data_IF_745773455290
#
_entry.id   IF_745773455290
#
_cell.length_a   1.000
_cell.length_b   1.000
_cell.length_c   1.000
_cell.angle_alpha   90.00
_cell.angle_beta   90.00
_cell.angle_gamma   90.00
#
_symmetry.space_group_name_H-M   'P 1'
#
loop_
_entity.id
_entity.type
_entity.pdbx_description
1 polymer ?
#
# COMPACT_ATOMS: atom_id res chain seq x y z
N UNK A 1 -23.52 0.52 27.24
CA UNK A 1 -23.45 1.60 25.82
C UNK A 1 -22.67 2.40 26.21
N UNK A 2 -21.53 2.58 26.57
CA UNK A 2 -20.25 4.01 26.35
C UNK A 2 -20.30 4.36 25.29
N UNK A 3 -20.34 5.83 24.58
CA UNK A 3 -19.60 6.12 23.58
C UNK A 3 -18.54 5.91 23.88
N UNK A 4 -17.96 4.92 23.02
CA UNK A 4 -16.41 5.41 22.26
C UNK A 4 -16.06 6.24 21.41
N UNK A 5 -15.08 7.01 21.61
CA UNK A 5 -15.19 8.27 20.48
C UNK A 5 -15.51 7.96 19.42
N UNK A 6 -16.32 8.16 18.96
CA UNK A 6 -17.10 7.41 17.88
C UNK A 6 -16.18 7.56 16.57
N UNK A 7 -15.84 6.55 16.02
CA UNK A 7 -15.65 6.92 14.87
C UNK A 7 -16.67 7.56 13.74
N UNK A 8 -15.89 9.11 13.27
CA UNK A 8 -16.66 9.88 12.17
C UNK A 8 -16.70 9.63 10.84
N UNK A 9 -17.68 9.69 9.85
CA UNK A 9 -17.61 9.48 8.95
C UNK A 9 -16.67 10.95 8.23
N UNK A 10 -15.81 10.51 6.88
CA UNK A 10 -14.86 11.03 5.99
C UNK A 10 -15.45 11.01 4.77
N UNK A 11 -14.94 12.73 4.35
CA UNK A 11 -15.07 12.91 3.16
C UNK A 11 -14.03 13.83 2.35
N UNK A 12 -13.16 13.12 1.83
CA UNK A 12 -12.21 13.73 0.72
C UNK A 12 -12.26 15.48 0.66
N UNK A 13 -11.86 16.04 0.71
CA UNK A 13 -12.45 17.40 0.39
C UNK A 13 -10.71 17.79 0.35
N UNK A 14 -10.10 18.31 -0.92
CA UNK A 14 -8.52 18.73 -1.44
C UNK A 14 -9.15 19.88 -1.83
N UNK A 15 -8.35 21.09 -1.17
CA UNK A 15 -8.73 22.46 -1.24
C UNK A 15 -8.37 22.86 -2.95
N UNK A 16 -8.78 23.96 -3.20
CA UNK A 16 -8.71 24.44 -4.66
C UNK A 16 -7.37 24.97 -5.02
N UNK A 17 -6.89 26.02 -3.95
CA UNK A 17 -5.68 25.96 -3.49
C UNK A 17 -4.27 25.23 -3.76
N UNK A 18 -4.73 24.19 -3.01
CA UNK A 18 -3.75 23.16 -3.17
C UNK A 18 -3.60 21.96 -4.74
N UNK A 19 -4.81 22.53 -5.65
CA UNK A 19 -4.84 21.95 -6.88
C UNK A 19 -3.92 22.91 -8.05
N UNK A 20 -4.22 24.11 -7.47
CA UNK A 20 -3.74 25.18 -8.31
C UNK A 20 -2.02 25.33 -7.99
N UNK A 21 -1.93 25.26 -6.95
CA UNK A 21 -0.25 25.00 -6.93
C UNK A 21 -0.05 23.65 -7.34
N UNK A 22 -0.57 22.50 -7.36
CA UNK A 22 -0.25 21.14 -7.98
C UNK A 22 0.06 21.41 -9.49
N UNK A 23 -0.56 22.37 -10.00
CA UNK A 23 -0.92 22.59 -11.68
C UNK A 23 0.42 23.68 -11.74
N UNK A 24 0.84 24.48 -10.81
CA UNK A 24 2.02 25.26 -11.20
C UNK A 24 3.24 24.40 -10.84
N UNK A 25 3.20 23.72 -10.03
CA UNK A 25 4.49 22.86 -9.88
C UNK A 25 4.99 21.83 -11.26
N UNK A 26 3.83 21.47 -12.19
CA UNK A 26 3.72 20.36 -12.92
C UNK A 26 4.19 21.45 -14.28
N UNK A 27 3.74 22.56 -14.16
CA UNK A 27 4.12 23.56 -15.01
C UNK A 27 5.55 24.28 -15.19
N UNK A 28 6.14 24.40 -13.96
CA UNK A 28 7.15 24.63 -13.47
C UNK A 28 8.69 23.47 -14.00
N UNK A 29 8.12 22.42 -14.19
CA UNK A 29 8.66 21.00 -14.18
C UNK A 29 9.80 21.43 -14.70
N UNK A 30 11.49 21.03 -14.32
CA UNK A 30 12.14 20.79 -15.06
C UNK A 30 13.13 19.14 -14.96
N UNK A 31 12.14 18.91 -16.25
CA UNK A 31 12.67 17.02 -16.64
C UNK A 31 14.33 17.23 -17.03
N UNK A 32 15.26 16.06 -16.53
CA UNK A 32 16.07 15.33 -16.79
C UNK A 32 16.68 15.39 -18.57
N UNK A 33 17.25 15.01 -19.04
CA UNK A 33 17.79 14.71 -20.33
C UNK A 33 17.98 13.62 -20.46
N UNK A 34 17.46 12.66 -21.97
CA UNK A 34 16.73 11.20 -22.28
C UNK A 34 18.39 10.72 -22.25
N UNK A 35 19.09 9.65 -21.62
CA UNK A 35 19.71 9.35 -22.05
C UNK A 35 20.23 7.87 -22.72
N UNK A 36 19.25 7.28 -22.87
CA UNK A 36 18.80 5.82 -23.99
C UNK A 36 18.41 6.52 -24.68
N UNK A 37 18.54 5.89 -26.19
CA UNK A 37 18.11 6.26 -27.64
C UNK A 37 16.68 5.51 -27.86
N UNK A 38 16.70 4.64 -27.21
CA UNK A 38 15.29 3.78 -27.33
C UNK A 38 14.21 4.81 -26.39
N UNK A 39 12.84 5.40 -26.95
CA UNK A 39 12.02 5.91 -26.28
C UNK A 39 10.84 4.84 -25.21
N UNK A 40 10.94 3.83 -25.47
CA UNK A 40 10.24 2.80 -24.82
C UNK A 40 10.74 1.80 -23.62
N UNK A 41 12.47 2.18 -23.52
CA UNK A 41 13.49 1.39 -23.01
C UNK A 41 13.47 1.83 -21.20
N UNK A 42 12.55 0.75 -20.36
CA UNK A 42 12.51 1.10 -19.34
C UNK A 42 13.95 0.94 -17.91
N UNK A 43 15.02 -0.12 -19.11
CA UNK A 43 16.20 -0.56 -18.16
C UNK A 43 16.27 0.74 -17.33
N UNK A 44 16.29 1.97 -17.16
CA UNK A 44 16.58 2.83 -16.35
C UNK A 44 15.35 3.51 -15.73
N UNK A 45 14.29 3.25 -15.59
CA UNK A 45 13.17 3.82 -14.99
C UNK A 45 12.23 4.64 -16.32
N UNK A 46 11.57 4.68 -16.00
CA UNK A 46 10.45 5.71 -16.66
C UNK A 46 10.99 6.99 -17.72
N UNK A 47 10.89 6.18 -18.81
CA UNK A 47 11.46 7.13 -19.88
C UNK A 47 10.44 8.65 -20.36
N UNK A 48 11.47 9.37 -20.99
CA UNK A 48 10.99 10.73 -20.71
C UNK A 48 9.65 11.31 -21.52
N UNK A 49 9.17 10.38 -22.89
CA UNK A 49 8.49 10.77 -23.12
C UNK A 49 7.45 9.98 -22.28
N UNK A 50 7.14 9.20 -21.89
CA UNK A 50 6.15 8.94 -20.95
C UNK A 50 5.89 9.90 -20.20
N UNK A 51 7.20 10.61 -19.29
CA UNK A 51 6.78 11.28 -18.06
C UNK A 51 6.19 12.50 -18.60
N UNK A 52 6.64 12.61 -19.92
CA UNK A 52 6.23 14.12 -20.36
C UNK A 52 4.49 14.70 -20.16
N UNK A 53 4.57 12.88 -21.35
CA UNK A 53 2.88 12.71 -21.42
C UNK A 53 2.24 12.42 -20.50
N UNK A 54 2.68 11.97 -19.61
CA UNK A 54 1.92 11.81 -17.98
C UNK A 54 1.54 13.43 -17.50
N UNK A 55 2.39 14.22 -16.82
CA UNK A 55 2.42 15.40 -16.74
C UNK A 55 1.99 16.22 -17.86
N UNK A 56 1.75 16.35 -18.95
CA UNK A 56 1.28 17.32 -19.89
C UNK A 56 -0.67 16.88 -19.39
N UNK A 57 -0.36 15.66 -19.38
CA UNK A 57 -2.34 14.70 -18.75
C UNK A 57 -2.91 15.18 -17.85
N UNK A 58 -1.83 15.04 -16.67
CA UNK A 58 -2.32 15.80 -14.93
C UNK A 58 -2.24 17.19 -15.03
N UNK A 59 -1.53 17.75 -16.19
CA UNK A 59 -1.52 19.44 -15.93
C UNK A 59 -3.25 19.64 -16.58
N UNK A 60 -3.53 18.91 -17.70
CA UNK A 60 -4.51 19.28 -18.55
C UNK A 60 -5.47 18.69 -18.87
N UNK A 61 -5.28 17.74 -18.53
CA UNK A 61 -6.33 16.57 -19.10
C UNK A 61 -7.05 15.79 -17.67
N UNK A 62 -6.32 15.74 -16.91
CA UNK A 62 -7.51 15.07 -15.57
C UNK A 62 -8.41 15.99 -14.58
N UNK A 63 -9.16 15.40 -14.53
CA UNK A 63 -10.29 16.27 -13.55
C UNK A 63 -10.38 15.43 -11.62
N UNK A 64 -9.34 16.28 -11.17
CA UNK A 64 -9.41 16.03 -9.91
C UNK A 64 -10.51 16.08 -8.77
N UNK A 65 -11.31 16.24 -9.15
CA UNK A 65 -12.63 16.67 -8.88
C UNK A 65 -13.79 15.24 -8.82
N UNK A 66 -14.00 15.06 -10.37
CA UNK A 66 -14.28 13.33 -10.72
C UNK A 66 -13.38 12.82 -10.04
N UNK A 67 -12.55 12.54 -10.16
CA UNK A 67 -11.59 11.47 -9.16
C UNK A 67 -12.21 11.15 -7.76
N UNK A 68 -11.67 12.92 -7.13
CA UNK A 68 -12.08 12.97 -5.60
C UNK A 68 -13.80 12.31 -5.16
N UNK A 69 -14.53 12.70 -6.03
CA UNK A 69 -16.21 12.73 -6.01
C UNK A 69 -16.25 11.08 -6.29
N UNK A 70 -15.83 10.35 -7.07
CA UNK A 70 -15.64 9.04 -7.61
C UNK A 70 -15.03 7.71 -5.89
N UNK A 71 -13.99 8.62 -5.47
CA UNK A 71 -13.72 7.93 -4.17
C UNK A 71 -14.72 8.05 -2.87
N UNK A 72 -15.30 9.33 -3.11
CA UNK A 72 -16.35 9.86 -1.76
C UNK A 72 -17.39 8.98 -2.07
N UNK A 73 -17.73 8.02 -3.00
CA UNK A 73 -18.83 7.02 -3.00
C UNK A 73 -18.43 6.20 -2.28
N UNK A 74 -17.33 5.45 -1.64
CA UNK A 74 -17.01 4.78 -0.58
C UNK A 74 -17.06 5.11 0.61
N UNK A 75 -17.99 4.30 1.47
CA UNK A 75 -17.84 4.75 2.98
C UNK A 75 -16.72 4.76 3.90
N UNK A 76 -16.06 5.94 4.02
CA UNK A 76 -15.00 6.26 4.79
C UNK A 76 -15.08 6.97 5.92
N UNK A 77 -14.47 6.32 7.25
CA UNK A 77 -13.90 7.50 8.30
C UNK A 77 -12.59 7.21 8.91
N UNK A 78 -12.85 8.32 10.01
CA UNK A 78 -11.67 8.68 10.93
C UNK A 78 -11.78 8.40 12.29
N UNK A 79 -11.19 7.85 12.90
CA UNK A 79 -11.22 7.44 14.06
C UNK A 79 -9.82 7.28 15.00
N UNK A 80 -9.73 8.31 16.18
CA UNK A 80 -8.63 8.12 17.06
C UNK A 80 -8.12 6.72 17.51
N UNK A 81 -6.98 5.96 17.47
CA UNK A 81 -6.43 5.11 17.62
C UNK A 81 -5.02 5.40 18.96
N UNK A 82 -4.92 5.26 20.27
CA UNK A 82 -4.35 4.77 20.77
C UNK A 82 -2.76 3.74 20.93
N UNK A 83 -1.50 4.37 20.38
CA UNK A 83 -0.53 3.36 20.15
C UNK A 83 0.48 3.33 21.60
N UNK A 84 0.69 2.38 21.89
CA UNK A 84 1.81 2.39 23.36
C UNK A 84 2.77 3.03 22.66
N UNK A 85 3.88 4.05 23.61
CA UNK A 85 4.72 4.08 23.46
C UNK A 85 4.59 5.81 22.19
N UNK A 86 3.57 6.05 21.49
CA UNK A 86 3.70 6.83 20.38
C UNK A 86 2.40 7.66 20.57
N UNK A 87 0.75 7.34 21.57
CA UNK A 87 0.50 8.34 21.49
C UNK A 87 -1.07 7.90 20.68
N UNK A 88 -2.03 9.16 20.23
CA UNK A 88 -2.99 8.97 19.67
C UNK A 88 -2.74 9.15 17.58
N UNK A 89 -3.02 8.31 17.12
CA UNK A 89 -3.61 8.53 15.68
C UNK A 89 -4.57 8.87 15.20
N UNK A 90 -4.98 9.81 14.46
CA UNK A 90 -6.33 9.57 12.94
C UNK A 90 -6.04 8.65 12.32
N UNK A 91 -6.83 7.91 12.27
CA UNK A 91 -6.81 6.57 11.50
C UNK A 91 -7.38 6.83 10.81
N UNK A 92 -7.46 7.02 9.35
CA UNK A 92 -8.06 6.88 8.04
C UNK A 92 -8.52 5.46 7.96
N UNK A 93 -9.91 5.02 7.53
CA UNK A 93 -10.04 3.15 7.15
C UNK A 93 -11.45 2.99 5.66
N UNK A 94 -11.58 2.64 4.66
CA UNK A 94 -12.88 1.81 4.69
C UNK A 94 -13.41 1.31 5.38
N UNK A 95 -14.93 1.20 5.70
CA UNK A 95 -15.67 0.55 5.69
C UNK A 95 -16.74 0.06 5.15
N UNK A 96 -16.87 -1.00 4.16
CA UNK A 96 -17.63 -1.40 3.21
C UNK A 96 -18.65 -2.89 3.61
N UNK A 97 -19.73 -2.99 3.57
CA UNK A 97 -20.62 -3.86 3.67
C UNK A 97 -20.85 -4.17 5.19
N UNK A 98 -20.93 -2.66 6.26
CA UNK A 98 -21.23 -1.96 7.71
C UNK A 98 -22.49 -3.06 7.96
N UNK A 99 -22.30 -3.56 8.92
CA UNK A 99 -23.61 -4.72 9.69
C UNK A 99 -23.99 -5.46 8.70
N UNK A 100 -23.50 -6.18 8.17
CA UNK A 100 -24.01 -7.17 7.04
C UNK A 100 -24.28 -8.29 7.83
N UNK A 101 -25.36 -9.26 7.90
CA UNK A 101 -25.75 -10.36 8.50
C UNK A 101 -24.64 -11.61 7.96
N UNK A 102 -23.60 -12.38 9.03
CA UNK A 102 -23.39 -13.68 8.41
C UNK A 102 -22.01 -12.93 7.80
N UNK A 103 -21.84 -12.32 7.31
CA UNK A 103 -20.56 -11.75 6.63
C UNK A 103 -19.27 -11.49 7.88
N UNK A 104 -18.14 -12.38 7.15
CA UNK A 104 -16.95 -12.70 7.79
C UNK A 104 -16.40 -11.03 7.94
N UNK A 105 -15.87 -10.13 9.20
CA UNK A 105 -14.87 -9.25 9.26
C UNK A 105 -13.61 -9.75 8.87
N UNK A 106 -13.19 -8.17 7.59
CA UNK A 106 -12.15 -8.99 6.87
C UNK A 106 -11.24 -7.56 6.97
N UNK A 107 -10.30 -7.98 7.53
CA UNK A 107 -8.88 -6.25 7.82
C UNK A 107 -8.02 -6.49 6.17
N UNK A 108 -7.86 -6.08 5.20
CA UNK A 108 -7.52 -5.60 4.26
C UNK A 108 -6.27 -4.72 4.62
N UNK A 109 -5.30 -5.16 4.53
CA UNK A 109 -3.56 -3.94 4.70
C UNK A 109 -3.07 -3.84 3.18
N UNK A 110 -2.78 -2.95 3.11
CA UNK A 110 -2.10 -2.11 1.80
C UNK A 110 -0.30 -2.21 2.21
N UNK A 111 0.39 -1.81 0.90
CA UNK A 111 1.89 -1.42 1.43
C UNK A 111 2.15 -0.75 0.13
N UNK A 112 3.28 -0.66 0.10
CA UNK A 112 4.41 0.42 -1.03
C UNK A 112 4.35 0.41 -2.13
N UNK A 113 4.56 1.12 -3.06
CA UNK A 113 3.99 2.32 -3.14
C UNK A 113 2.43 2.60 -2.71
N UNK A 114 1.10 1.22 -2.49
CA UNK A 114 -0.13 1.49 -2.29
C UNK A 114 -0.41 2.59 -1.14
N UNK A 115 -2.07 1.94 -1.21
CA UNK A 115 -2.55 2.67 -0.53
C UNK A 115 -3.78 1.62 -0.39
N UNK A 116 -5.16 2.10 0.34
CA UNK A 116 -6.17 1.67 0.47
C UNK A 116 -7.15 1.83 -0.99
N UNK A 117 -6.48 3.00 -2.13
CA UNK A 117 -7.30 2.70 -3.02
C UNK A 117 -7.02 1.56 -3.89
N UNK A 118 -5.63 0.90 -3.72
CA UNK A 118 -5.30 -0.70 -4.67
C UNK A 118 -7.31 -1.84 -4.25
N UNK A 119 -7.76 -1.92 -3.18
CA UNK A 119 -8.58 -2.54 -3.18
C UNK A 119 -9.98 -2.63 -3.77
N UNK A 120 -10.09 -0.87 -3.74
CA UNK A 120 -11.38 -0.48 -4.44
C UNK A 120 -12.25 -1.01 -5.76
N UNK A 121 -11.46 -1.65 -6.39
CA UNK A 121 -11.80 -2.67 -7.47
C UNK A 121 -12.34 -3.94 -6.95
N UNK A 122 -11.96 -4.13 -5.83
CA UNK A 122 -12.13 -5.58 -5.86
C UNK A 122 -13.62 -5.81 -4.18
N UNK A 123 -13.70 -4.62 -3.57
CA UNK A 123 -14.79 -4.03 -3.02
C UNK A 123 -16.08 -4.85 -3.16
N UNK A 124 -16.88 -4.76 -4.27
CA UNK A 124 -18.38 -4.83 -4.55
C UNK A 124 -18.12 -6.39 -4.55
N UNK A 125 -16.82 -7.55 -5.37
CA UNK A 125 -17.49 -9.13 -4.76
C UNK A 125 -17.02 -9.47 -3.98
N UNK A 126 -16.33 -8.86 -2.75
CA UNK A 126 -16.07 -8.97 -1.25
C UNK A 126 -17.11 -9.17 -0.33
N UNK A 127 -17.87 -7.83 -0.78
CA UNK A 127 -19.17 -7.43 -0.28
C UNK A 127 -20.51 -8.04 -0.76
N UNK A 128 -20.32 -7.78 -1.79
CA UNK A 128 -21.82 -8.97 -2.63
C UNK A 128 -21.59 -9.95 -3.53
N UNK A 129 -21.17 -11.11 -2.96
CA UNK A 129 -21.00 -12.16 -3.32
C UNK A 129 -22.15 -12.84 -4.03
N UNK A 130 -22.01 -13.22 -5.17
CA UNK A 130 -22.83 -13.83 -6.07
C UNK A 130 -23.85 -14.80 -6.08
N UNK A 131 -23.22 -15.81 -4.77
CA UNK A 131 -23.84 -16.78 -5.11
C UNK A 131 -23.50 -17.89 -3.79
N UNK A 132 -23.04 -18.82 -3.21
CA UNK A 132 -22.81 -19.51 -1.81
C UNK A 132 -21.08 -19.43 -1.06
N UNK A 133 -20.45 -18.16 -1.91
CA UNK A 133 -19.51 -17.48 -1.49
C UNK A 133 -19.61 -17.20 -0.12
N UNK A 134 -18.76 -16.73 0.81
CA UNK A 134 -18.49 -15.93 2.24
C UNK A 134 -18.77 -14.49 1.51
N UNK A 135 -19.54 -14.08 2.43
CA UNK A 135 -19.66 -12.48 2.35
C UNK A 135 -18.46 -11.87 3.56
N UNK A 136 -17.80 -10.75 3.02
CA UNK A 136 -17.18 -9.93 3.90
C UNK A 136 -17.51 -8.66 4.30
N UNK A 137 -17.24 -8.08 5.38
CA UNK A 137 -17.19 -6.81 6.16
C UNK A 137 -15.98 -6.02 6.21
N UNK A 138 -15.79 -5.35 4.79
CA UNK A 138 -14.21 -5.51 4.80
C UNK A 138 -13.84 -3.75 5.39
N UNK A 139 -12.89 -3.68 6.43
CA UNK A 139 -12.32 -3.16 6.79
C UNK A 139 -10.85 -2.87 6.13
N UNK A 140 -10.78 -1.37 5.41
CA UNK A 140 -9.42 -1.08 4.94
C UNK A 140 -8.53 0.32 5.74
N UNK A 141 -7.85 -0.13 6.35
CA UNK A 141 -7.16 1.38 6.64
C UNK A 141 -5.99 1.50 5.80
N UNK A 142 -6.05 3.16 6.31
CA UNK A 142 -5.12 3.75 5.44
C UNK A 142 -3.84 4.09 7.04
N UNK A 143 -2.35 3.02 6.53
CA UNK A 143 -1.54 3.07 7.13
C UNK A 143 -1.11 4.27 7.92
N UNK A 144 -0.46 4.18 9.04
CA UNK A 144 0.08 5.41 10.04
C UNK A 144 1.30 6.02 8.78
N UNK A 145 1.20 7.20 8.77
CA UNK A 145 1.78 7.82 7.53
C UNK A 145 1.51 7.70 6.17
N UNK A 146 0.53 7.07 6.04
CA UNK A 146 -0.12 7.01 4.51
C UNK A 146 -1.75 7.39 4.43
N UNK A 147 -1.96 7.49 3.32
CA UNK A 147 -3.12 8.03 2.66
C UNK A 147 -3.51 9.35 3.63
N UNK A 148 -4.76 9.20 4.40
CA UNK A 148 -5.47 10.04 5.24
C UNK A 148 -5.16 10.12 6.60
N UNK A 149 -4.53 9.08 6.64
CA UNK A 149 -4.30 8.56 8.31
C UNK A 149 -2.61 9.64 8.89
N UNK A 150 -3.23 10.14 10.21
CA UNK A 150 -2.06 10.55 10.87
C UNK A 150 -0.63 9.94 10.42
N UNK A 151 0.44 11.25 10.18
CA UNK A 151 1.42 10.33 10.14
C UNK A 151 2.91 10.56 11.90
N UNK A 152 4.00 9.26 11.87
CA UNK A 152 4.64 9.08 13.38
C UNK A 152 5.22 10.63 13.01
N UNK A 153 5.53 10.88 14.43
CA UNK A 153 6.08 12.01 14.58
C UNK A 153 7.69 11.76 15.85
N UNK A 154 7.73 10.32 15.36
CA UNK A 154 8.86 10.06 16.43
C UNK A 154 9.53 8.83 15.62
N UNK A 155 10.84 8.34 15.86
CA UNK A 155 11.39 7.49 15.35
C UNK A 155 11.00 6.04 15.76
N UNK A 156 11.31 4.92 15.06
CA UNK A 156 11.18 3.45 15.82
C UNK A 156 9.14 3.17 15.46
N UNK A 157 8.63 3.65 14.63
CA UNK A 157 7.06 3.25 14.36
C UNK A 157 7.14 2.21 13.60
N UNK A 158 7.30 0.82 13.67
CA UNK A 158 7.70 -0.29 13.00
C UNK A 158 6.45 -0.67 12.77
N UNK A 159 6.83 -1.99 11.28
CA UNK A 159 5.52 -3.55 11.31
C UNK A 159 4.80 -3.26 12.76
N UNK A 160 5.51 -3.43 13.73
CA UNK A 160 4.33 -4.31 15.16
C UNK A 160 3.36 -2.98 15.03
N UNK A 161 4.15 -1.65 15.49
CA UNK A 161 3.28 -0.55 15.60
C UNK A 161 2.39 -0.47 14.47
N UNK A 162 2.34 -0.69 13.31
CA UNK A 162 1.47 -0.76 12.54
C UNK A 162 0.02 -1.87 13.01
N UNK A 163 0.33 -3.26 13.18
CA UNK A 163 0.39 -4.71 13.56
C UNK A 163 -0.95 -3.96 15.22
N UNK A 164 -0.15 -3.37 16.00
CA UNK A 164 -1.11 -2.70 17.33
C UNK A 164 -2.11 -1.91 16.81
N UNK A 165 -2.01 -1.01 15.77
CA UNK A 165 -2.93 -0.05 14.98
C UNK A 165 -4.06 -0.94 14.57
N UNK A 166 -3.66 -1.99 13.90
CA UNK A 166 -5.03 -2.59 12.92
C UNK A 166 -6.11 -3.53 14.38
N UNK A 167 -4.76 -3.94 14.68
CA UNK A 167 -5.98 -4.91 16.14
C UNK A 167 -6.23 -3.48 17.18
N UNK A 168 -6.13 -2.73 17.50
CA UNK A 168 -7.23 -1.78 18.00
C UNK A 168 -8.29 -1.31 17.22
N UNK A 169 -7.83 -1.16 16.02
CA UNK A 169 -8.92 -0.51 15.48
C UNK A 169 -10.08 -1.51 15.03
N UNK A 170 -9.56 -2.59 14.51
CA UNK A 170 -11.02 -3.71 15.06
C UNK A 170 -11.42 -4.00 16.12
N UNK A 171 -10.87 -4.03 17.00
CA UNK A 171 -11.53 -4.06 18.31
C UNK A 171 -12.24 -2.77 19.20
N UNK A 172 -11.97 -1.59 18.63
CA UNK A 172 -12.43 -0.43 18.41
C UNK A 172 -13.78 -0.24 17.61
N UNK A 173 -13.94 -0.88 16.35
CA UNK A 173 -14.95 -1.43 15.47
C UNK A 173 -15.74 -2.36 16.25
N UNK A 174 -15.36 -3.31 17.37
CA UNK A 174 -16.37 -4.24 17.82
C UNK A 174 -15.96 -5.57 17.09
N UNK A 175 -15.12 -6.10 16.33
CA UNK A 175 -14.82 -7.27 15.85
C UNK A 175 -13.59 -7.65 16.82
N UNK A 176 -14.51 -8.76 17.83
CA UNK A 176 -13.64 -9.46 18.46
C UNK A 176 -12.65 -10.50 17.34
N UNK A 177 -13.30 -10.87 16.71
CA UNK A 177 -12.75 -12.41 15.30
C UNK A 177 -12.72 -11.67 14.47
N UNK A 178 -11.79 -11.82 13.81
CA UNK A 178 -11.61 -11.00 11.99
C UNK A 178 -10.82 -12.09 11.20
N UNK A 179 -10.66 -11.86 10.07
CA UNK A 179 -9.71 -12.78 9.28
C UNK A 179 -8.49 -11.73 8.52
N UNK A 180 -7.85 -11.45 8.13
CA UNK A 180 -6.43 -10.85 7.80
C UNK A 180 -6.26 -11.29 6.41
N UNK A 181 -5.68 -10.00 5.36
CA UNK A 181 -5.12 -10.05 4.18
C UNK A 181 -4.74 -8.88 3.62
N UNK A 182 -3.34 -9.22 3.21
CA UNK A 182 -2.65 -8.28 2.67
C UNK A 182 -1.45 -9.16 2.01
N UNK A 183 -0.89 -7.86 1.22
CA UNK A 183 0.48 -8.02 0.13
C UNK A 183 1.50 -6.55 0.80
N UNK A 184 2.61 -6.93 -0.01
CA UNK A 184 3.91 -5.84 0.64
C UNK A 184 4.29 -5.75 2.41
N UNK A 185 4.01 -4.76 2.49
CA UNK A 185 4.02 -4.87 3.99
C UNK A 185 2.71 -5.14 4.59
N UNK A 186 1.66 -5.05 4.07
CA UNK A 186 0.93 -5.83 4.35
C UNK A 186 0.93 -7.13 4.99
N UNK A 187 1.40 -7.81 4.07
CA UNK A 187 1.72 -9.14 4.20
C UNK A 187 2.93 -9.92 5.60
N UNK A 188 3.60 -8.29 6.44
CA UNK A 188 4.48 -8.74 7.42
C UNK A 188 3.36 -8.25 8.59
N UNK A 189 2.61 -6.92 8.17
CA UNK A 189 2.06 -6.55 8.78
C UNK A 189 0.85 -8.00 9.45
N UNK A 190 0.12 -8.57 8.33
CA UNK A 190 -0.80 -9.95 8.85
C UNK A 190 0.19 -10.64 9.36
N UNK A 191 1.21 -11.20 9.54
CA UNK A 191 1.93 -11.75 10.01
C UNK A 191 2.23 -11.57 11.14
N UNK A 192 2.47 -10.38 11.49
CA UNK A 192 2.85 -10.20 13.00
C UNK A 192 1.33 -10.24 13.55
N UNK A 193 -0.02 -9.80 13.04
CA UNK A 193 -0.92 -9.93 13.72
C UNK A 193 -1.87 -11.25 13.97
N UNK A 194 -1.13 -12.25 13.22
CA UNK A 194 -1.32 -13.41 13.47
C UNK A 194 -0.18 -13.83 15.03
N UNK A 195 0.54 -13.92 14.13
CA UNK A 195 1.35 -14.34 15.76
C UNK A 195 1.80 -13.95 17.00
N UNK A 196 1.00 -12.65 17.19
CA UNK A 196 0.56 -11.96 18.13
C UNK A 196 -0.78 -12.23 18.48
N UNK A 197 -1.68 -12.23 17.96
CA UNK A 197 -3.31 -11.99 18.34
C UNK A 197 -4.42 -13.46 17.85
N UNK A 198 -3.36 -14.65 17.20
CA UNK A 198 -4.35 -15.92 17.10
C UNK A 198 -3.81 -16.69 18.44
N UNK A 199 -4.82 -17.33 18.74
CA UNK A 199 -5.95 -17.77 18.11
C UNK A 199 -7.09 -17.17 18.12
N UNK A 200 -7.03 -15.74 19.30
CA UNK A 200 -8.25 -15.46 20.06
C UNK A 200 -8.98 -14.41 18.91
N UNK A 201 -8.25 -13.31 18.39
CA UNK A 201 -8.66 -12.76 17.69
C UNK A 201 -8.26 -12.68 15.99
N UNK A 202 -7.04 -13.03 15.45
CA UNK A 202 -7.34 -13.15 14.37
C UNK A 202 -7.17 -14.73 13.70
N UNK A 203 -7.68 -14.68 13.08
CA UNK A 203 -8.82 -16.49 12.77
C UNK A 203 -8.06 -17.07 11.32
N UNK A 204 -7.73 -16.45 10.53
CA UNK A 204 -6.65 -16.46 9.35
C UNK A 204 -6.31 -15.19 9.04
N UNK A 205 -5.32 -15.97 7.75
CA UNK A 205 -4.35 -14.98 7.04
C UNK A 205 -4.61 -15.74 5.58
N UNK A 206 -4.48 -14.33 4.72
CA UNK A 206 -4.36 -14.37 2.93
C UNK A 206 -3.30 -13.50 2.58
N UNK A 207 -2.37 -14.10 1.80
CA UNK A 207 -1.13 -13.08 1.67
C UNK A 207 -0.75 -13.52 -0.15
N UNK A 208 -1.07 -12.38 -0.99
CA UNK A 208 -1.10 -12.29 -2.32
C UNK A 208 0.61 -12.17 -2.54
N UNK A 209 1.59 -12.16 -1.63
CA UNK A 209 2.66 -11.92 -1.64
C UNK A 209 3.74 -13.12 -0.58
N UNK A 210 4.95 -13.56 -1.64
CA UNK A 210 5.42 -14.81 -0.82
C UNK A 210 6.43 -14.06 0.71
N UNK A 211 6.65 -15.14 1.51
CA UNK A 211 7.58 -14.88 2.44
C UNK A 211 8.89 -15.16 1.65
N UNK A 212 10.15 -14.14 1.85
CA UNK A 212 11.28 -14.29 1.44
C UNK A 212 11.92 -15.81 2.70
N UNK A 213 11.70 -17.01 1.64
CA UNK A 213 12.27 -17.95 2.38
C UNK A 213 14.11 -18.31 1.61
N UNK A 214 14.75 -18.44 2.76
CA UNK A 214 16.18 -18.91 2.51
C UNK A 214 15.94 -20.31 2.24
N UNK A 215 16.85 -21.13 1.90
CA UNK A 215 17.05 -22.19 1.57
C UNK A 215 17.57 -22.81 3.37
N UNK A 216 16.92 -23.86 3.64
CA UNK A 216 17.24 -24.36 4.96
C UNK A 216 18.32 -24.63 5.34
N UNK A 217 19.22 -24.33 6.39
CA UNK A 217 20.59 -24.45 6.45
C UNK A 217 20.54 -25.74 7.79
N UNK A 218 21.47 -26.60 7.49
CA UNK A 218 21.78 -28.10 7.94
C UNK A 218 21.76 -27.99 9.42
N UNK A 219 22.58 -27.17 9.96
CA UNK A 219 22.50 -26.69 11.18
C UNK A 219 21.15 -26.15 11.89
N UNK A 220 20.99 -25.84 11.29
CA UNK A 220 19.61 -24.78 11.88
C UNK A 220 18.21 -25.85 11.78
N UNK A 221 18.02 -26.04 10.62
CA UNK A 221 17.20 -26.60 10.42
C UNK A 221 17.02 -28.38 9.52
N UNK A 222 17.76 -29.39 10.48
CA UNK A 222 18.25 -30.40 9.82
C UNK A 222 17.34 -31.28 8.82
N UNK A 223 15.90 -31.36 9.70
CA UNK A 223 15.21 -31.84 9.08
C UNK A 223 14.76 -31.41 7.54
N UNK A 224 14.02 -29.82 7.31
CA UNK A 224 13.80 -29.38 6.58
C UNK A 224 14.86 -29.54 5.45
N UNK A 225 15.75 -29.22 5.74
CA UNK A 225 17.04 -29.02 4.75
C UNK A 225 17.27 -30.68 3.89
N UNK A 226 17.23 -31.81 4.68
CA UNK A 226 17.08 -33.07 4.13
C UNK A 226 16.13 -33.08 3.11
N UNK A 227 14.63 -32.85 3.55
CA UNK A 227 13.48 -32.56 2.89
C UNK A 227 14.16 -31.92 1.33
N UNK A 228 14.59 -30.81 1.34
CA UNK A 228 15.17 -29.82 0.48
C UNK A 228 15.89 -30.45 -0.45
N UNK A 229 17.08 -31.23 -0.13
CA UNK A 229 17.76 -32.14 -0.56
C UNK A 229 16.89 -33.23 -1.42
N UNK A 230 15.88 -33.79 -0.95
CA UNK A 230 15.09 -34.97 -1.50
C UNK A 230 14.32 -34.56 -2.66
N UNK A 231 13.60 -33.57 -2.33
CA UNK A 231 12.62 -32.62 -3.24
C UNK A 231 12.84 -32.47 -4.81
N UNK A 232 14.21 -33.27 -5.35
CA UNK A 232 14.31 -33.43 -6.79
C UNK A 232 14.56 -31.51 -6.91
N UNK A 233 15.06 -31.80 -8.27
CA UNK A 233 15.31 -30.61 -9.10
C UNK A 233 14.42 -29.39 -9.46
N UNK A 234 14.24 -28.66 -9.16
CA UNK A 234 13.68 -27.28 -9.41
C UNK A 234 13.23 -27.19 -10.89
N UNK A 235 11.83 -26.83 -10.93
CA UNK A 235 11.13 -27.02 -12.17
C UNK A 235 11.90 -25.67 -12.65
N UNK A 236 11.26 -25.88 -14.36
CA UNK A 236 11.45 -24.58 -15.19
C UNK A 236 10.75 -23.34 -14.53
N UNK A 237 9.41 -23.36 -13.82
CA UNK A 237 8.63 -22.01 -13.71
C UNK A 237 9.77 -21.59 -12.57
N UNK A 238 9.65 -22.79 -11.15
CA UNK A 238 10.56 -21.99 -9.85
C UNK A 238 12.23 -22.09 -10.25
N UNK A 239 12.47 -22.35 -11.47
CA UNK A 239 13.78 -21.23 -11.87
C UNK A 239 13.67 -20.46 -12.15
N UNK A 240 13.05 -19.86 -13.09
CA UNK A 240 12.48 -18.80 -13.47
C UNK A 240 11.85 -17.90 -12.58
N UNK A 241 11.55 -18.24 -11.54
CA UNK A 241 11.02 -17.41 -10.29
C UNK A 241 12.27 -17.14 -9.43
N UNK A 242 13.01 -17.85 -9.33
CA UNK A 242 14.57 -17.67 -8.50
C UNK A 242 15.08 -16.60 -9.15
N UNK A 243 15.35 -16.97 -10.49
CA UNK A 243 16.07 -15.55 -11.12
C UNK A 243 14.69 -14.22 -11.48
N UNK A 244 13.53 -14.00 -10.98
CA UNK A 244 13.55 -13.06 -11.05
C UNK A 244 13.13 -12.51 -9.81
N UNK A 245 13.60 -13.33 -9.30
CA UNK A 245 13.78 -12.81 -7.20
C UNK A 245 15.37 -12.33 -6.87
N UNK A 246 16.47 -12.76 -7.63
CA UNK A 246 17.63 -12.55 -7.64
C UNK A 246 17.54 -11.12 -8.33
N UNK A 247 16.88 -11.16 -9.61
CA UNK A 247 16.78 -9.96 -10.40
C UNK A 247 16.61 -8.56 -9.81
N UNK A 248 15.21 -9.03 -9.19
CA UNK A 248 14.98 -8.53 -8.37
C UNK A 248 15.83 -6.99 -7.09
N UNK A 249 16.68 -8.20 -6.59
CA UNK A 249 17.52 -7.83 -5.38
C UNK A 249 18.74 -7.50 -6.08
N UNK A 250 19.40 -7.90 -6.96
CA UNK A 250 20.24 -6.84 -8.03
C UNK A 250 20.13 -5.08 -8.04
N UNK A 251 19.03 -5.53 -8.86
CA UNK A 251 18.49 -4.66 -9.96
C UNK A 251 17.61 -3.72 -9.50
N UNK A 252 16.14 -4.68 -8.87
CA UNK A 252 15.06 -3.37 -8.41
C UNK A 252 14.80 -2.90 -7.10
N UNK A 253 15.89 -3.45 -6.37
CA UNK A 253 15.97 -3.26 -5.04
C UNK A 253 16.47 -1.89 -4.24
N UNK A 254 17.25 -0.77 -5.30
CA UNK A 254 17.40 0.24 -4.81
C UNK A 254 16.62 1.92 -4.02
N UNK A 255 15.56 1.38 -4.31
CA UNK A 255 14.37 2.33 -4.22
C UNK A 255 14.46 1.93 -2.65
N UNK A 256 14.39 0.62 -2.08
CA UNK A 256 14.35 0.09 -1.00
C UNK A 256 15.26 0.61 0.11
N UNK A 257 16.88 0.65 -0.38
CA UNK A 257 18.19 0.97 0.50
C UNK A 257 17.92 2.23 0.51
N UNK A 258 17.07 3.43 -0.89
CA UNK A 258 17.50 4.71 -0.09
C UNK A 258 16.08 4.91 1.31
N UNK A 259 14.80 4.72 0.87
CA UNK A 259 14.17 4.69 1.93
C UNK A 259 14.10 3.75 3.48
N UNK A 260 15.33 2.52 3.23
CA UNK A 260 15.64 2.16 4.84
C UNK A 260 16.78 3.16 5.08
N UNK A 261 17.68 3.70 4.76
CA UNK A 261 19.14 4.30 5.44
C UNK A 261 18.63 5.81 5.38
N UNK A 262 18.18 6.68 4.45
CA UNK A 262 18.34 7.94 4.02
C UNK A 262 16.94 8.41 3.66
N UNK A 263 16.07 8.23 4.53
CA UNK A 263 14.13 8.40 4.18
C UNK A 263 14.08 9.85 4.28
N UNK A 264 14.65 10.64 5.31
CA UNK A 264 14.54 12.08 4.98
C UNK A 264 14.86 12.78 4.01
N UNK A 265 16.04 12.42 3.08
CA UNK A 265 16.54 12.89 2.29
C UNK A 265 15.88 12.49 0.94
N UNK A 266 15.70 11.14 0.92
CA UNK A 266 14.20 11.18 -0.36
C UNK A 266 13.16 11.58 -0.51
N UNK A 267 13.02 12.05 0.78
CA UNK A 267 11.63 12.59 1.74
C UNK A 267 11.36 14.22 0.67
N UNK A 268 12.13 14.86 0.84
CA UNK A 268 12.43 16.36 0.26
C UNK A 268 12.08 16.64 -0.88
N UNK A 269 12.83 15.40 -1.87
CA UNK A 269 12.87 15.55 -3.17
C UNK A 269 11.14 14.94 -4.00
N UNK A 270 10.41 14.28 -3.27
CA UNK A 270 9.16 12.96 -3.34
C UNK A 270 8.02 14.55 -3.06
N UNK A 271 8.79 15.00 -2.21
CA UNK A 271 7.37 16.38 -1.25
C UNK A 271 7.53 17.45 -1.98
N UNK A 272 8.39 18.04 -2.59
CA UNK A 272 8.67 18.70 -3.10
C UNK A 272 8.31 18.99 -5.09
N UNK A 273 8.50 17.85 -5.53
CA UNK A 273 8.13 17.32 -6.72
C UNK A 273 7.77 16.58 -6.83
N UNK A 274 6.40 16.87 -7.77
CA UNK A 274 4.94 16.30 -7.99
C UNK A 274 5.50 15.49 -9.54
N UNK A 275 6.46 15.75 -10.20
CA UNK A 275 7.24 14.90 -11.64
C UNK A 275 7.96 13.90 -10.69
N UNK A 276 8.74 14.22 -9.60
CA UNK A 276 9.79 13.01 -9.02
C UNK A 276 9.31 12.10 -8.12
N UNK A 277 7.79 12.36 -7.69
CA UNK A 277 7.01 11.75 -6.79
C UNK A 277 6.49 10.67 -8.00
N UNK A 278 5.86 11.06 -9.29
CA UNK A 278 4.87 10.20 -10.47
C UNK A 278 6.26 9.75 -10.99
N UNK A 279 7.55 9.87 -10.93
CA UNK A 279 8.56 8.54 -11.47
C UNK A 279 9.02 7.99 -10.82
N UNK A 280 9.01 8.16 -9.00
CA UNK A 280 9.64 7.33 -8.37
C UNK A 280 8.55 6.31 -8.39
N UNK A 281 7.21 6.27 -8.31
CA UNK A 281 6.17 5.72 -8.16
C UNK A 281 6.19 4.71 -9.62
N UNK A 282 5.55 5.20 -10.19
CA UNK A 282 5.50 4.48 -11.74
C UNK A 282 6.02 3.94 -12.34
N UNK A 283 7.43 3.66 -11.54
CA UNK A 283 8.73 2.87 -12.46
C UNK A 283 8.26 1.67 -11.72
N UNK A 284 7.43 1.24 -10.05
CA UNK A 284 7.16 0.34 -9.79
C UNK A 284 5.92 -0.27 -9.85
N UNK A 285 4.80 0.62 -10.56
CA UNK A 285 3.72 -0.03 -10.87
C UNK A 285 4.19 -0.41 -12.62
N UNK A 286 5.40 -0.02 -13.55
CA UNK A 286 5.25 -0.79 -14.52
C UNK A 286 5.98 -2.24 -13.92
N UNK A 287 6.77 -1.83 -13.12
CA UNK A 287 7.87 -3.33 -12.89
C UNK A 287 7.58 -4.57 -11.99
N UNK A 288 6.17 -3.83 -11.78
CA UNK A 288 5.45 -4.96 -10.58
C UNK A 288 4.31 -5.47 -10.88
N UNK A 289 3.94 -4.94 -12.39
CA UNK A 289 2.18 -5.33 -12.72
C UNK A 289 2.78 -7.13 -13.71
N UNK A 290 1.93 -7.26 -14.09
CA UNK A 290 1.64 -8.34 -15.25
C UNK A 290 1.27 -7.53 -16.60
N UNK A 291 0.86 -7.93 -17.41
CA UNK A 291 -0.18 -6.92 -18.54
C UNK A 291 -1.25 -6.34 -17.88
N UNK A 292 -1.33 -5.63 -16.61
CA UNK A 292 -2.13 -4.43 -16.51
C UNK A 292 -2.17 -3.31 -17.26
N UNK A 293 -3.53 -3.20 -17.60
CA UNK A 293 -3.61 -2.40 -18.69
C UNK A 293 -3.90 -0.64 -17.96
N UNK A 294 -2.84 -0.24 -17.56
CA UNK A 294 -2.78 0.76 -16.52
C UNK A 294 -3.38 1.86 -17.22
N UNK A 295 -4.57 2.73 -16.63
CA UNK A 295 -4.92 3.83 -17.52
C UNK A 295 -4.12 5.34 -17.16
N UNK A 296 -4.18 6.31 -17.83
CA UNK A 296 -3.72 7.46 -17.52
C UNK A 296 -4.33 8.18 -16.24
N UNK A 297 -5.25 7.08 -15.69
CA UNK A 297 -5.95 8.08 -14.47
C UNK A 297 -5.36 7.37 -13.48
N UNK A 298 -5.24 5.74 -13.60
CA UNK A 298 -4.57 5.19 -12.16
C UNK A 298 -3.25 5.60 -12.16
N UNK A 299 -2.07 5.90 -12.92
CA UNK A 299 -1.01 6.63 -12.99
C UNK A 299 -1.15 7.83 -11.41
N UNK A 300 -2.20 8.78 -10.93
CA UNK A 300 -2.22 9.58 -10.28
C UNK A 300 -2.66 8.95 -8.76
N UNK A 301 -3.04 7.96 -8.29
CA UNK A 301 -3.29 8.20 -7.12
C UNK A 301 -2.24 7.98 -5.98
N UNK A 302 -1.27 8.25 -6.17
CA UNK A 302 -0.28 8.24 -5.25
C UNK A 302 0.42 9.65 -4.47
N UNK A 303 -0.51 10.83 -5.59
CA UNK A 303 -0.48 11.97 -5.32
C UNK A 303 -1.69 12.62 -4.45
N UNK A 304 -2.55 12.23 -4.39
CA UNK A 304 -3.70 12.82 -4.24
C UNK A 304 -3.85 12.20 -2.02
N UNK A 305 -2.72 11.87 -1.77
CA UNK A 305 -2.65 11.45 0.09
C UNK A 305 -1.58 12.87 0.55
N UNK A 306 -2.51 13.48 1.22
CA UNK A 306 -1.48 14.78 2.23
C UNK A 306 -0.24 14.03 2.71
N UNK A 307 -0.55 12.75 3.37
CA UNK A 307 0.56 12.21 3.80
C UNK A 307 1.76 11.04 2.96
N UNK A 308 1.29 11.18 1.77
CA UNK A 308 2.41 10.32 0.62
C UNK A 308 3.53 11.29 0.27
N UNK A 309 3.49 12.56 0.61
CA UNK A 309 4.35 13.57 -0.14
C UNK A 309 5.18 14.10 1.55
N UNK A 310 5.37 13.35 2.82
CA UNK A 310 5.78 13.63 3.65
C UNK A 310 5.79 12.61 5.27
N UNK A 311 5.09 11.63 4.99
CA UNK A 311 5.56 10.82 6.40
C UNK A 311 6.84 9.96 6.12
N UNK A 312 7.77 10.03 4.81
CA UNK A 312 8.67 8.63 5.15
C UNK A 312 9.75 9.41 5.70
N UNK A 313 9.65 10.43 6.07
CA UNK A 313 10.74 11.65 6.41
C UNK A 313 11.13 11.84 7.93
N UNK A 314 10.20 10.94 8.74
CA UNK A 314 10.01 11.39 10.08
C UNK A 314 10.66 10.32 11.16
#
# INVERSE_FOLDING_TARGET
MADSETAKPFTIDIPSDKLDFLRQKLELATFPDAILTNEDDWSHGPPLPTMRRLVEYWRNGFDWKAAEARLNLIPQYIVPIDIDGFGTFRVHYLHVNKGAKSAIPLLMIHGWPGSFFEFTKVLGALANGDGEEPKFEVIIPSLIGYGFSDGANQPGFSCFKQAEMCYKLMLKLGFSEYVVQGGDWGMIITHILANTYYPKHVKAVHTNNSDKCEPPFFFENPIYWLQNQLRGPFTAIEKAGIERTQRFMSEGYGYNLMHKHRPQTIGYSIADSPVGLLGWILDKLRDWTDNYPWTDDESKFFDLFPNTQGSWAK
#
